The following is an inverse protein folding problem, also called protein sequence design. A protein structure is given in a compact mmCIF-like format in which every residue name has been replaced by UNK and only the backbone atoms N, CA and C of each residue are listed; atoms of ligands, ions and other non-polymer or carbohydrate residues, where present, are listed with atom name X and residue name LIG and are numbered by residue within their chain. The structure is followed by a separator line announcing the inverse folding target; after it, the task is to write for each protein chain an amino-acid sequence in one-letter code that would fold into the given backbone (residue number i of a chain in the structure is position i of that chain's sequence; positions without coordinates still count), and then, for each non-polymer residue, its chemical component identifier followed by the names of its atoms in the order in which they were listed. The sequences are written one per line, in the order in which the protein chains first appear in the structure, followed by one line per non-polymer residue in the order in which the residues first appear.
data_IF_013037813910
#
_entry.id   IF_013037813910
#
_cell.length_a   1.000
_cell.length_b   1.000
_cell.length_c   1.000
_cell.angle_alpha   90.00
_cell.angle_beta   90.00
_cell.angle_gamma   90.00
#
_symmetry.space_group_name_H-M   'P 1'
#
loop_
_entity.id
_entity.type
_entity.pdbx_description
1 polymer ?
#
# COMPACT_ATOMS: atom_id res chain seq x y z
N UNK A 1 13.62 -3.85 -10.52
CA UNK A 1 12.82 -3.01 -9.92
C UNK A 1 12.20 -2.89 -8.94
N UNK A 2 12.05 -3.26 -7.33
CA UNK A 2 10.83 -2.98 -6.64
C UNK A 2 10.31 -1.87 -6.18
N UNK A 3 9.08 -2.27 -6.61
CA UNK A 3 8.06 -1.30 -6.51
C UNK A 3 6.78 -1.78 -5.26
N UNK A 4 6.70 -0.35 -4.53
CA UNK A 4 5.63 -0.77 -3.27
C UNK A 4 4.66 0.25 -3.67
N UNK A 5 3.31 0.03 -3.67
CA UNK A 5 2.54 0.69 -3.21
C UNK A 5 1.80 0.71 -2.20
N UNK A 6 1.22 2.37 -1.16
CA UNK A 6 1.23 2.22 -0.34
C UNK A 6 -0.36 2.99 -0.26
N UNK A 7 -1.43 2.00 -0.08
CA UNK A 7 -2.58 2.63 0.05
C UNK A 7 -2.86 3.22 1.17
N UNK A 8 -3.89 4.13 1.44
CA UNK A 8 -3.80 5.11 2.54
C UNK A 8 -5.29 5.39 2.28
N UNK A 9 -6.49 4.40 1.91
CA UNK A 9 -8.10 4.48 1.57
C UNK A 9 -8.60 4.39 3.16
N UNK A 10 -9.64 4.99 3.87
CA UNK A 10 -9.90 4.60 5.06
C UNK A 10 -11.42 3.40 4.91
N UNK A 11 -12.29 3.69 3.65
CA UNK A 11 -12.72 2.38 3.24
C UNK A 11 -12.87 1.80 1.83
N UNK A 12 -11.58 0.90 1.75
CA UNK A 12 -10.97 0.47 0.24
C UNK A 12 -12.32 -0.07 -0.30
N UNK A 13 -12.99 -1.14 0.41
CA UNK A 13 -14.21 -1.59 -0.37
C UNK A 13 -15.44 -0.41 -0.61
N UNK A 14 -15.77 0.40 -0.82
CA UNK A 14 -16.68 1.50 -0.39
C UNK A 14 -15.57 2.39 -1.48
N UNK A 15 -14.91 2.29 -2.10
CA UNK A 15 -14.12 3.12 -2.95
C UNK A 15 -14.14 2.36 -4.59
N UNK A 16 -15.12 3.44 -5.84
CA UNK A 16 -14.64 2.90 -6.93
C UNK A 16 -13.15 2.91 -7.88
N UNK A 17 -12.96 4.25 -8.02
CA UNK A 17 -11.28 4.15 -8.51
C UNK A 17 -10.28 3.56 -8.00
N UNK A 18 -9.94 4.00 -6.39
CA UNK A 18 -8.75 3.20 -5.73
C UNK A 18 -9.12 1.78 -6.02
N UNK A 19 -10.23 0.80 -5.77
CA UNK A 19 -10.66 -0.74 -5.80
C UNK A 19 -9.83 -0.86 -7.52
N UNK A 20 -10.56 -0.26 -8.47
CA UNK A 20 -10.55 -0.30 -9.58
C UNK A 20 -8.35 0.04 -10.19
N UNK A 21 -7.76 0.32 -9.40
CA UNK A 21 -6.53 0.41 -9.23
C UNK A 21 -5.79 -0.70 -9.06
N UNK A 22 -6.22 -0.76 -7.52
CA UNK A 22 -5.23 -2.12 -6.69
C UNK A 22 -5.97 -3.38 -7.45
N UNK A 23 -7.39 -3.64 -7.87
CA UNK A 23 -7.42 -4.92 -8.95
C UNK A 23 -6.30 -4.80 -10.08
N UNK A 24 -5.84 -4.41 -10.86
CA UNK A 24 -5.05 -3.83 -11.94
C UNK A 24 -3.92 -4.10 -11.15
N UNK A 25 -3.65 -3.57 -10.01
CA UNK A 25 -1.81 -3.47 -9.30
C UNK A 25 -1.52 -4.86 -9.10
N UNK A 26 -2.84 -5.86 -8.57
CA UNK A 26 -2.70 -7.28 -8.15
C UNK A 26 -2.48 -8.23 -9.05
N UNK A 27 -2.63 -7.78 -10.22
CA UNK A 27 -1.99 -8.42 -11.38
C UNK A 27 -0.77 -8.44 -11.94
N UNK A 28 0.46 -7.51 -11.58
CA UNK A 28 1.60 -7.18 -11.11
C UNK A 28 2.32 -8.33 -10.32
N UNK A 29 3.14 -9.14 -10.29
CA UNK A 29 3.52 -10.20 -9.33
C UNK A 29 5.02 -9.38 -8.82
N UNK A 30 5.55 -8.16 -9.34
CA UNK A 30 6.54 -7.42 -8.98
C UNK A 30 6.22 -6.45 -8.34
N UNK A 31 4.88 -6.05 -7.90
CA UNK A 31 4.22 -4.99 -7.30
C UNK A 31 3.89 -5.25 -5.85
N UNK A 32 4.26 -5.01 -4.95
CA UNK A 32 4.20 -5.09 -3.94
C UNK A 32 2.90 -4.32 -2.89
N UNK A 33 2.31 -4.43 -2.32
CA UNK A 33 0.95 -3.56 -1.80
C UNK A 33 1.19 -3.61 -0.50
N UNK A 34 1.23 -2.61 0.37
CA UNK A 34 0.84 -1.91 1.70
C UNK A 34 -0.52 -1.58 1.72
N UNK A 35 -1.45 -1.99 2.43
CA UNK A 35 -2.99 -1.30 2.55
C UNK A 35 -2.83 -0.35 4.35
N UNK A 36 -2.42 0.57 4.67
CA UNK A 36 -2.66 0.81 5.86
C UNK A 36 -3.74 1.17 6.38
N UNK A 37 -4.63 1.11 5.54
CA UNK A 37 -5.89 0.86 6.93
C UNK A 37 -6.52 -0.59 7.36
N UNK A 38 -6.12 -1.37 6.90
CA UNK A 38 -5.69 -2.52 6.87
C UNK A 38 -5.00 -2.98 7.95
N UNK A 39 -3.46 -2.25 8.14
CA UNK A 39 -2.40 -2.36 8.92
C UNK A 39 -2.52 -2.07 10.41
N UNK A 40 -3.56 -0.98 10.14
CA UNK A 40 -3.27 -0.15 11.50
C UNK A 40 -4.39 0.43 11.85
N UNK A 41 -5.92 -0.12 12.02
CA UNK A 41 -6.86 -0.02 12.21
C UNK A 41 -7.53 0.96 13.34
N UNK A 42 -6.12 1.67 14.62
CA UNK A 42 -5.99 1.49 15.56
C UNK A 42 -5.13 3.38 15.50
N UNK A 43 -4.96 3.64 14.11
CA UNK A 43 -3.99 4.43 13.56
C UNK A 43 -2.83 4.80 14.15
N UNK A 44 -2.38 3.73 15.27
CA UNK A 44 -0.83 3.74 15.33
C UNK A 44 0.23 2.95 14.52
N UNK A 45 0.97 3.77 13.94
CA UNK A 45 1.95 3.26 12.88
C UNK A 45 3.10 2.75 13.89
N UNK A 46 3.87 1.42 13.16
CA UNK A 46 4.88 1.29 13.86
C UNK A 46 5.98 1.79 12.76
N UNK A 47 6.77 3.00 12.96
CA UNK A 47 7.45 4.10 12.13
C UNK A 47 8.51 3.35 11.96
N UNK A 48 9.35 2.44 12.51
CA UNK A 48 10.54 1.53 12.11
C UNK A 48 10.37 0.74 10.89
N UNK A 49 9.03 0.10 11.44
CA UNK A 49 8.82 -1.24 10.56
C UNK A 49 8.48 -0.62 9.04
N UNK A 50 7.98 0.64 8.70
CA UNK A 50 7.46 1.07 7.95
C UNK A 50 8.93 1.81 7.00
N UNK A 51 9.89 2.29 8.06
CA UNK A 51 10.98 2.59 7.40
C UNK A 51 11.94 1.82 6.32
N UNK A 52 11.90 0.44 7.02
CA UNK A 52 12.41 -0.84 6.90
C UNK A 52 11.97 -1.29 5.51
N UNK A 53 10.58 -1.36 5.72
CA UNK A 53 9.95 -1.49 4.32
C UNK A 53 10.11 -0.61 3.67
N UNK A 54 10.66 0.69 3.32
CA UNK A 54 10.51 1.86 2.09
C UNK A 54 11.89 1.41 1.87
N UNK A 55 12.59 0.82 3.17
CA UNK A 55 14.22 1.18 2.48
C UNK A 55 14.33 0.12 1.43
N UNK A 56 13.43 -0.92 1.58
CA UNK A 56 13.62 -2.06 0.49
C UNK A 56 13.25 -2.02 -1.00
N UNK A 57 12.84 -0.94 -1.26
CA UNK A 57 11.93 -0.92 -2.57
C UNK A 57 12.92 0.43 -3.42
N UNK A 58 12.87 -0.18 -5.01
CA UNK A 58 13.63 1.13 -5.17
C UNK A 58 12.30 2.56 -5.71
N UNK A 59 11.25 2.22 -5.46
CA UNK A 59 10.00 3.37 -6.11
C UNK A 59 8.78 2.75 -5.18
N UNK A 60 8.09 4.22 -4.54
CA UNK A 60 7.44 4.31 -3.61
C UNK A 60 5.76 4.59 -4.34
N UNK A 61 5.07 4.81 -4.54
CA UNK A 61 3.60 5.13 -5.13
C UNK A 61 3.22 5.14 -3.58
N UNK A 62 2.52 6.26 -3.45
CA UNK A 62 1.48 6.95 -2.15
C UNK A 62 0.06 7.39 -3.08
N UNK A 63 -1.24 6.00 -2.57
CA UNK A 63 -1.79 6.02 -3.20
C UNK A 63 -3.28 6.20 -2.33
#
# INVERSE_FOLDING_TARGET
MKILVVVAHPNLTQSHANRMLMEEVEKHADIDVQVLSSAYVQGQLNVKKEQEMLEAYDRIVLQ
#
